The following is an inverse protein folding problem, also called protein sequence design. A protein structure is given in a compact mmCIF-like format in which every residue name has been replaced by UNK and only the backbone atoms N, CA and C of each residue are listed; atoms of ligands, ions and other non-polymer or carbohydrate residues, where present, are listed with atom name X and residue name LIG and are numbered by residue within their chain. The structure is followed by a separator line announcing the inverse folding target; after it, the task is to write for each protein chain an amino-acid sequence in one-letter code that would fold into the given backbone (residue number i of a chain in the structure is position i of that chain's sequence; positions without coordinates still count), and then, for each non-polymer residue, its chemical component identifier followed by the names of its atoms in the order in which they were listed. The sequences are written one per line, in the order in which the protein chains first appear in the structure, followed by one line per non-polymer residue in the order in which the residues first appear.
data_IF_940355035633
#
_entry.id   IF_940355035633
#
_cell.length_a   1.000
_cell.length_b   1.000
_cell.length_c   1.000
_cell.angle_alpha   90.00
_cell.angle_beta   90.00
_cell.angle_gamma   90.00
#
_symmetry.space_group_name_H-M   'P 1'
#
loop_
_entity.id
_entity.type
_entity.pdbx_description
1 polymer ?
#
# COMPACT_ATOMS: atom_id res chain seq x y z
N UNK A 1 -29.35 27.08 15.01
CA UNK A 1 -29.44 26.30 16.16
C UNK A 1 -30.06 25.24 15.60
N UNK A 2 -29.00 23.67 15.52
CA UNK A 2 -29.77 22.55 15.28
C UNK A 2 -28.72 21.31 16.30
N UNK A 3 -29.26 21.19 17.43
CA UNK A 3 -28.36 20.41 18.52
C UNK A 3 -28.10 18.84 17.33
N UNK A 4 -26.93 18.84 18.30
CA UNK A 4 -25.72 17.77 18.40
C UNK A 4 -26.32 16.66 19.39
N UNK A 5 -26.84 15.09 18.41
CA UNK A 5 -26.77 14.16 19.01
C UNK A 5 -26.37 13.03 18.62
N UNK A 6 -25.28 12.78 18.93
CA UNK A 6 -25.04 10.67 18.82
C UNK A 6 -24.12 10.39 18.01
N UNK A 7 -23.22 10.61 18.22
CA UNK A 7 -21.58 10.09 17.46
C UNK A 7 -21.13 9.31 18.55
N UNK A 8 -21.27 7.83 18.48
CA UNK A 8 -21.16 6.83 19.05
C UNK A 8 -20.88 5.78 18.14
N UNK A 9 -19.90 5.06 17.13
CA UNK A 9 -19.75 3.91 17.19
C UNK A 9 -20.01 3.05 15.97
N UNK A 10 -19.44 3.41 14.79
CA UNK A 10 -19.32 2.34 13.43
C UNK A 10 -18.10 3.06 13.00
N UNK A 11 -17.06 3.59 13.25
CA UNK A 11 -16.17 4.34 12.66
C UNK A 11 -14.97 2.78 12.59
N UNK A 12 -15.14 1.93 12.44
CA UNK A 12 -14.61 0.26 12.06
C UNK A 12 -14.64 -0.56 11.54
N UNK A 13 -15.41 -0.11 10.37
CA UNK A 13 -15.79 -1.09 9.42
C UNK A 13 -16.12 -0.67 8.01
N UNK A 14 -15.31 0.78 7.74
CA UNK A 14 -15.46 1.86 6.54
C UNK A 14 -14.36 0.96 5.55
N UNK A 15 -13.01 0.80 6.43
CA UNK A 15 -12.03 1.07 5.67
C UNK A 15 -11.30 0.23 4.68
N UNK A 16 -12.64 -0.77 4.13
CA UNK A 16 -12.23 -1.69 3.44
C UNK A 16 -11.17 -1.92 1.86
N UNK A 17 -11.27 -1.00 1.16
CA UNK A 17 -11.23 -0.88 0.08
C UNK A 17 -10.79 0.19 -0.62
N UNK A 18 -10.09 1.03 0.27
CA UNK A 18 -9.13 2.17 -0.63
C UNK A 18 -8.36 2.23 -0.56
N UNK A 19 -6.92 1.35 0.46
CA UNK A 19 -5.77 1.44 0.72
C UNK A 19 -4.76 1.75 -0.62
N UNK A 20 -5.45 0.32 -1.64
CA UNK A 20 -4.25 -0.04 -2.61
C UNK A 20 -4.47 1.26 -4.07
N UNK A 21 -5.22 2.09 -4.05
CA UNK A 21 -5.61 2.78 -4.81
C UNK A 21 -5.33 4.24 -4.62
N UNK A 22 -5.38 4.51 -3.52
CA UNK A 22 -4.88 5.64 -2.78
C UNK A 22 -3.41 5.96 -2.20
N UNK A 23 -2.62 4.58 -2.22
CA UNK A 23 -1.36 4.03 -1.80
C UNK A 23 -0.31 4.99 -3.17
N UNK A 24 -1.07 4.06 -4.22
CA UNK A 24 -0.85 4.22 -5.78
C UNK A 24 -1.04 5.52 -6.10
N UNK A 25 -2.11 6.32 -6.07
CA UNK A 25 -2.06 8.12 -6.54
C UNK A 25 -1.37 8.20 -5.32
N UNK A 26 -0.52 8.31 -4.36
CA UNK A 26 0.55 9.05 -3.56
C UNK A 26 1.81 8.44 -3.89
N UNK A 27 1.98 7.14 -4.39
CA UNK A 27 3.21 7.20 -5.36
C UNK A 27 3.59 7.86 -6.37
N UNK A 28 2.46 7.50 -7.38
CA UNK A 28 2.42 8.31 -9.00
C UNK A 28 2.66 9.99 -8.37
N UNK A 29 1.98 10.65 -7.55
CA UNK A 29 2.41 12.53 -7.51
C UNK A 29 4.22 12.35 -6.34
N UNK A 30 4.46 11.00 -5.86
CA UNK A 30 5.74 11.20 -5.34
C UNK A 30 6.95 11.31 -6.34
N UNK A 31 6.85 10.03 -7.35
CA UNK A 31 7.53 10.12 -8.51
C UNK A 31 7.81 11.02 -9.58
N UNK A 32 6.40 12.07 -9.53
CA UNK A 32 6.71 12.89 -10.42
C UNK A 32 7.47 14.25 -9.73
N UNK A 33 7.23 14.40 -8.13
CA UNK A 33 8.07 15.11 -7.44
C UNK A 33 10.16 14.75 -7.68
N UNK A 34 10.32 13.53 -7.87
CA UNK A 34 11.26 12.77 -8.12
C UNK A 34 11.78 13.24 -9.38
N UNK A 35 11.08 13.28 -10.66
CA UNK A 35 11.35 13.89 -11.93
C UNK A 35 11.39 15.65 -11.73
N UNK A 36 11.02 16.10 -11.30
CA UNK A 36 11.13 17.64 -10.80
C UNK A 36 12.69 17.76 -10.00
N UNK A 37 12.48 17.58 -8.73
CA UNK A 37 14.23 17.53 -8.27
C UNK A 37 14.95 17.26 -9.42
N UNK A 38 15.13 16.02 -10.35
CA UNK A 38 15.97 15.20 -11.45
C UNK A 38 16.39 16.42 -12.47
N UNK A 39 14.67 17.22 -12.95
CA UNK A 39 15.15 18.75 -13.77
C UNK A 39 16.47 19.80 -13.04
N UNK A 40 15.64 19.78 -11.50
CA UNK A 40 16.66 20.72 -10.86
C UNK A 40 17.90 20.73 -10.51
N UNK A 41 18.48 19.18 -11.34
CA UNK A 41 19.76 18.70 -11.29
C UNK A 41 20.11 18.26 -9.83
N UNK A 42 18.97 18.09 -8.69
CA UNK A 42 19.12 17.66 -7.28
C UNK A 42 19.00 16.24 -7.44
N UNK A 43 19.83 15.16 -7.92
CA UNK A 43 19.55 13.79 -7.99
C UNK A 43 19.67 13.02 -6.73
N UNK A 44 20.18 13.58 -5.50
CA UNK A 44 20.04 12.81 -4.31
C UNK A 44 18.47 13.14 -3.52
N UNK A 45 17.75 14.04 -4.22
CA UNK A 45 16.67 14.05 -4.29
C UNK A 45 15.54 13.32 -4.61
N UNK A 46 15.85 13.81 -5.95
CA UNK A 46 15.18 12.51 -6.95
C UNK A 46 15.26 11.20 -6.67
N UNK A 47 16.43 11.14 -6.46
CA UNK A 47 16.38 9.17 -5.54
C UNK A 47 15.77 9.21 -4.47
N UNK A 48 15.79 10.09 -3.47
CA UNK A 48 14.86 9.21 -2.37
C UNK A 48 13.63 9.75 -2.61
N UNK A 49 12.65 10.68 -3.74
CA UNK A 49 11.51 10.84 -3.85
C UNK A 49 11.86 9.50 -4.88
N UNK A 50 11.84 9.03 -5.60
CA UNK A 50 11.88 7.75 -6.40
C UNK A 50 11.73 6.13 -5.69
N UNK A 51 12.50 6.46 -4.86
CA UNK A 51 12.76 4.82 -3.86
C UNK A 51 11.75 4.80 -3.17
N UNK A 52 11.39 5.96 -2.31
CA UNK A 52 9.74 5.69 -1.08
C UNK A 52 8.38 5.58 -2.67
N UNK A 53 8.41 6.22 -3.72
CA UNK A 53 7.51 5.36 -4.86
C UNK A 53 7.77 3.97 -5.43
N UNK A 54 8.89 3.40 -5.15
CA UNK A 54 9.25 2.05 -5.80
C UNK A 54 9.13 1.07 -4.66
N UNK A 55 9.25 1.65 -3.12
CA UNK A 55 8.89 0.86 -2.08
C UNK A 55 7.22 0.92 -1.52
N UNK A 56 6.21 1.62 -2.48
CA UNK A 56 4.86 1.85 -2.62
C UNK A 56 4.46 0.94 -3.56
N UNK A 57 5.31 0.18 -4.65
CA UNK A 57 5.09 -0.82 -5.42
C UNK A 57 4.91 0.32 -6.78
N UNK A 58 5.27 0.96 -7.05
CA UNK A 58 5.33 1.87 -8.16
C UNK A 58 6.19 2.00 -9.89
N UNK A 59 5.85 0.99 -10.30
CA UNK A 59 6.78 0.28 -11.62
C UNK A 59 7.81 1.45 -12.31
N UNK A 60 6.93 2.50 -12.46
CA UNK A 60 7.36 3.62 -13.18
C UNK A 60 8.57 4.47 -12.63
N UNK A 61 8.21 4.64 -11.12
CA UNK A 61 9.29 5.20 -10.23
C UNK A 61 10.66 4.29 -10.55
N UNK A 62 10.64 3.18 -11.03
CA UNK A 62 11.94 2.08 -11.34
C UNK A 62 12.32 2.48 -12.38
N UNK A 63 11.58 2.85 -13.35
CA UNK A 63 11.82 3.32 -14.80
C UNK A 63 13.06 4.25 -14.64
N UNK A 64 11.97 5.01 -14.12
CA UNK A 64 12.84 6.83 -14.26
C UNK A 64 14.42 6.45 -13.29
N UNK A 65 14.21 6.12 -12.36
CA UNK A 65 15.70 5.28 -11.47
C UNK A 65 16.74 4.61 -12.33
N UNK A 66 16.30 3.67 -13.19
CA UNK A 66 17.10 2.95 -14.07
C UNK A 66 17.18 4.07 -15.34
N UNK A 67 16.74 4.74 -15.73
CA UNK A 67 17.39 5.82 -16.53
C UNK A 67 18.54 6.91 -16.07
N UNK A 68 18.11 7.25 -14.91
CA UNK A 68 19.50 7.69 -13.73
C UNK A 68 20.21 7.29 -13.52
N UNK A 69 19.92 6.20 -13.42
CA UNK A 69 21.33 5.04 -13.29
C UNK A 69 22.00 5.09 -14.54
N UNK A 70 21.49 4.90 -15.65
CA UNK A 70 22.18 4.29 -17.07
C UNK A 70 22.67 6.17 -17.27
N UNK A 71 22.10 6.78 -16.74
CA UNK A 71 22.82 8.31 -16.83
C UNK A 71 23.97 8.45 -16.14
N UNK A 72 24.59 7.92 -15.47
CA UNK A 72 25.57 7.93 -14.40
C UNK A 72 25.18 8.73 -12.99
N UNK A 73 23.69 8.95 -13.00
CA UNK A 73 23.39 9.80 -11.56
C UNK A 73 23.28 8.98 -10.69
N UNK A 74 22.96 7.73 -10.62
CA UNK A 74 22.74 6.93 -9.51
C UNK A 74 23.71 5.72 -9.57
N UNK A 75 23.57 5.30 -7.89
CA UNK A 75 24.95 4.36 -7.44
C UNK A 75 23.86 2.91 -7.29
N UNK A 76 24.53 2.12 -7.94
CA UNK A 76 24.16 0.59 -8.09
C UNK A 76 23.46 0.06 -6.71
N UNK A 77 24.03 0.47 -5.87
CA UNK A 77 23.45 -0.57 -4.41
C UNK A 77 22.02 0.56 -4.27
N UNK A 78 21.88 1.76 -4.54
CA UNK A 78 20.65 2.48 -4.19
C UNK A 78 19.35 1.51 -5.61
N UNK A 79 19.96 1.34 -6.73
CA UNK A 79 19.04 0.80 -7.75
C UNK A 79 18.34 -0.49 -6.95
N UNK A 80 19.68 -1.32 -6.40
CA UNK A 80 18.83 -2.29 -5.76
C UNK A 80 17.96 -2.24 -4.47
N UNK A 81 18.72 -1.41 -3.82
CA UNK A 81 17.61 -1.12 -2.76
C UNK A 81 16.25 -0.95 -3.24
N UNK A 82 16.06 0.10 -3.77
CA UNK A 82 14.74 0.51 -4.67
C UNK A 82 13.91 -1.03 -5.23
N UNK A 83 14.85 -1.43 -6.07
CA UNK A 83 14.59 -3.01 -6.35
C UNK A 83 13.84 -4.24 -5.29
N UNK A 84 14.31 -3.95 -4.18
CA UNK A 84 13.94 -5.19 -3.03
C UNK A 84 12.92 -4.08 -2.55
N UNK A 85 12.50 -3.00 -2.04
CA UNK A 85 11.44 -2.30 -1.79
C UNK A 85 10.59 -2.37 -2.31
N UNK A 86 10.70 -2.27 -3.59
CA UNK A 86 9.39 -2.79 -4.69
C UNK A 86 8.60 -4.06 -4.70
N UNK A 87 9.65 -4.96 -4.75
CA UNK A 87 9.71 -6.27 -4.54
C UNK A 87 8.41 -6.69 -2.82
N UNK A 88 9.44 -6.18 -1.78
CA UNK A 88 8.67 -6.62 -0.40
C UNK A 88 7.28 -5.41 -0.64
N UNK A 89 7.22 -4.39 -1.23
CA UNK A 89 5.52 -3.76 -1.03
C UNK A 89 4.47 -4.91 -2.19
N UNK A 90 4.89 -5.51 -3.19
CA UNK A 90 4.34 -6.28 -3.96
C UNK A 90 4.07 -7.15 -3.18
N UNK A 91 4.58 -8.12 -2.46
CA UNK A 91 4.81 -9.25 -1.55
C UNK A 91 3.22 -8.68 -0.09
N UNK A 92 3.55 -7.51 0.61
CA UNK A 92 2.93 -6.74 1.23
C UNK A 92 1.19 -6.56 0.67
N UNK A 93 1.12 -5.89 -0.17
CA UNK A 93 -0.35 -5.92 -1.23
C UNK A 93 -0.93 -7.16 -1.22
N UNK A 94 -0.05 -8.34 -1.31
CA UNK A 94 -0.70 -9.62 -1.76
C UNK A 94 -1.32 -10.65 -0.82
N UNK A 95 -0.35 -9.95 0.48
CA UNK A 95 -0.77 -10.50 1.59
C UNK A 95 -1.81 -10.21 2.46
N UNK A 96 -1.90 -9.26 2.55
CA UNK A 96 -3.09 -7.99 2.74
C UNK A 96 -4.39 -8.50 2.29
N UNK A 97 -4.73 -8.52 1.09
CA UNK A 97 -5.26 -9.18 0.12
C UNK A 97 -5.65 -10.70 0.40
N UNK A 98 -5.12 -11.61 1.11
CA UNK A 98 -5.29 -12.89 1.38
C UNK A 98 -5.66 -13.28 2.52
N UNK A 99 -5.54 -12.09 3.55
CA UNK A 99 -5.80 -12.11 4.91
C UNK A 99 -7.15 -11.65 5.34
N UNK A 100 -7.49 -10.73 4.37
CA UNK A 100 -9.06 -10.27 4.23
C UNK A 100 -9.90 -11.50 3.73
N UNK A 101 -9.68 -12.33 2.96
CA UNK A 101 -10.45 -13.52 2.40
C UNK A 101 -10.44 -14.59 3.29
N UNK A 102 -10.18 -14.87 4.29
CA UNK A 102 -9.97 -15.69 5.37
C UNK A 102 -11.05 -15.28 6.57
N UNK A 103 -10.73 -14.21 6.80
CA UNK A 103 -11.74 -13.52 7.97
C UNK A 103 -13.36 -14.09 7.33
N UNK A 104 -13.66 -13.96 6.18
CA UNK A 104 -15.09 -13.61 5.46
C UNK A 104 -15.64 -15.00 5.27
N UNK A 105 -14.82 -16.33 5.10
CA UNK A 105 -15.47 -17.41 5.55
C UNK A 105 -15.89 -18.32 6.64
N UNK A 106 -16.97 -18.59 6.46
CA UNK A 106 -17.55 -19.01 7.70
C UNK A 106 -17.50 -19.09 8.84
N UNK A 107 -18.45 -18.57 9.41
CA UNK A 107 -18.79 -18.57 11.34
C UNK A 107 -19.83 -19.11 11.22
N UNK A 108 -20.85 -20.36 10.51
CA UNK A 108 -21.70 -20.77 10.02
C UNK A 108 -21.85 -22.28 10.84
N UNK A 109 -20.92 -22.91 11.54
CA UNK A 109 -21.23 -24.40 12.19
C UNK A 109 -21.71 -24.05 14.16
N UNK A 110 -21.97 -23.53 14.68
CA UNK A 110 -22.06 -23.40 16.23
C UNK A 110 -23.42 -23.00 16.70
N UNK A 111 -24.46 -23.34 15.47
CA UNK A 111 -25.81 -23.01 16.22
C UNK A 111 -26.72 -24.17 15.66
N UNK A 112 -25.80 -25.19 15.49
CA UNK A 112 -26.63 -26.59 14.77
C UNK A 112 -26.62 -27.75 16.13
N UNK A 113 -25.27 -27.76 17.28
CA UNK A 113 -25.15 -28.62 18.27
C UNK A 113 -26.06 -28.50 19.50
N UNK A 114 -26.28 -26.74 19.74
CA UNK A 114 -27.16 -26.55 20.99
C UNK A 114 -28.40 -26.92 21.13
N UNK A 115 -28.80 -27.82 20.16
CA UNK A 115 -30.12 -28.05 20.42
C UNK A 115 -30.71 -29.40 20.27
N UNK A 116 -29.61 -30.80 20.51
CA UNK A 116 -29.78 -31.99 20.64
C UNK A 116 -29.51 -32.33 22.04
N UNK A 117 -30.19 -31.56 23.14
CA UNK A 117 -29.60 -32.03 24.28
C UNK A 117 -30.73 -31.67 25.07
N UNK A 118 -32.52 -31.82 24.61
CA UNK A 118 -33.65 -32.01 25.39
C UNK A 118 -34.38 -33.19 24.89
N UNK A 119 -34.67 -34.04 25.14
CA UNK A 119 -35.54 -34.85 25.62
C UNK A 119 -36.96 -35.44 24.63
N UNK A 120 -37.49 -36.70 25.04
CA UNK A 120 -38.09 -37.22 26.77
C UNK A 120 -36.67 -38.22 27.00
#
# INVERSE_FOLDING_TARGET
YYSSEGVARDETKGIGHWEPAAMQGHAASRAKLGCVELQNGNCDRAVRHLMISAKMGHKKSLDVFKGMFTDGLGTKAQYAEALKGYQDAMEEMKSSQRDESVASGYGDELRSRSQRTMRP
#
